data_IF_370795532351
#
_entry.id   IF_370795532351
#
_cell.length_a   1.000
_cell.length_b   1.000
_cell.length_c   1.000
_cell.angle_alpha   90.00
_cell.angle_beta   90.00
_cell.angle_gamma   90.00
#
_symmetry.space_group_name_H-M   'P 1'
#
loop_
_entity.id
_entity.type
_entity.pdbx_description
1 polymer ?
#
# COMPACT_ATOMS: atom_id res chain seq x y z
N UNK A 1 41.50 15.65 65.90
CA UNK A 1 41.02 16.45 64.26
C UNK A 1 40.88 15.40 63.05
N UNK A 2 38.94 15.52 63.16
CA UNK A 2 38.17 14.86 61.49
C UNK A 2 39.06 13.99 61.02
N UNK A 3 38.74 12.49 61.35
CA UNK A 3 37.80 12.20 60.27
C UNK A 3 37.38 12.13 59.44
N UNK A 4 37.08 11.93 57.75
CA UNK A 4 35.92 11.93 57.03
C UNK A 4 36.48 11.89 55.63
N UNK A 5 36.94 10.74 55.11
CA UNK A 5 35.88 9.52 54.31
C UNK A 5 34.99 10.45 53.30
N UNK A 6 35.27 9.79 51.97
CA UNK A 6 34.42 9.84 50.94
C UNK A 6 34.57 10.73 49.94
N UNK A 7 34.64 10.97 48.66
CA UNK A 7 33.95 9.67 47.86
C UNK A 7 35.51 9.33 46.97
N UNK A 8 35.75 8.26 46.89
CA UNK A 8 36.31 7.20 45.70
C UNK A 8 34.96 6.88 44.88
N UNK A 9 34.54 7.56 43.93
CA UNK A 9 33.42 7.12 43.20
C UNK A 9 34.58 6.43 41.96
N UNK A 10 34.76 5.37 42.74
CA UNK A 10 35.39 4.08 41.84
C UNK A 10 34.28 3.54 41.15
N UNK A 11 33.93 3.69 39.89
CA UNK A 11 32.84 3.42 39.03
C UNK A 11 33.07 1.90 39.26
N UNK A 12 31.89 1.64 39.72
CA UNK A 12 32.00 -0.29 39.82
C UNK A 12 32.26 -1.07 39.06
N UNK A 13 32.91 -2.27 39.07
CA UNK A 13 32.86 -2.86 37.79
C UNK A 13 31.45 -3.55 37.71
N UNK A 14 30.53 -2.66 37.23
CA UNK A 14 29.07 -2.91 36.70
C UNK A 14 29.42 -3.18 35.81
N UNK A 15 29.70 -4.92 35.51
CA UNK A 15 28.90 -5.31 34.46
C UNK A 15 28.30 -4.72 33.26
N UNK A 16 29.64 -4.29 32.31
CA UNK A 16 29.33 -3.18 31.27
C UNK A 16 28.69 -4.07 30.47
N UNK A 17 27.07 -3.93 30.43
CA UNK A 17 26.69 -4.52 29.20
C UNK A 17 26.87 -3.75 28.25
N UNK A 18 28.02 -4.14 27.61
CA UNK A 18 28.84 -3.71 26.45
C UNK A 18 27.42 -4.35 25.26
N UNK A 19 26.53 -2.86 24.89
CA UNK A 19 26.24 -3.33 23.67
C UNK A 19 26.04 -2.24 22.61
N UNK A 20 25.98 -2.41 21.52
CA UNK A 20 26.34 -2.18 20.02
C UNK A 20 24.90 -1.82 18.98
N UNK A 21 25.78 -0.82 18.17
CA UNK A 21 24.60 -1.28 17.23
C UNK A 21 25.57 -2.03 15.93
N UNK A 22 24.20 -3.54 15.26
CA UNK A 22 24.25 -3.93 14.30
C UNK A 22 23.86 -4.08 13.21
N UNK A 23 24.13 -4.23 11.80
CA UNK A 23 23.20 -4.45 10.94
C UNK A 23 22.83 -5.62 11.19
N UNK A 24 20.95 -6.16 11.06
CA UNK A 24 20.89 -7.01 11.07
C UNK A 24 20.54 -7.80 9.72
N UNK A 25 19.47 -9.18 10.09
CA UNK A 25 19.70 -9.97 8.50
C UNK A 25 18.46 -8.98 7.82
N UNK A 26 18.82 -8.98 6.04
CA UNK A 26 18.21 -8.08 4.90
C UNK A 26 16.62 -8.86 5.08
N UNK A 27 15.48 -8.23 5.13
CA UNK A 27 14.27 -8.63 5.03
C UNK A 27 13.96 -9.42 4.12
N UNK A 28 12.87 -10.47 3.88
CA UNK A 28 12.59 -10.82 2.92
C UNK A 28 11.64 -9.42 1.86
N UNK A 29 12.05 -9.73 0.43
CA UNK A 29 11.67 -9.07 -0.80
C UNK A 29 10.26 -8.14 -0.68
N UNK A 30 10.48 -7.30 -0.52
CA UNK A 30 8.68 -6.71 -0.14
C UNK A 30 7.54 -6.45 -1.60
N UNK A 31 8.58 -7.11 -3.00
CA UNK A 31 7.46 -7.44 -4.12
C UNK A 31 8.58 -8.48 -4.65
N UNK A 32 7.50 -9.56 -5.52
CA UNK A 32 8.15 -10.38 -6.16
C UNK A 32 8.33 -10.55 -7.32
N UNK A 33 7.97 -9.29 -8.26
CA UNK A 33 8.88 -9.09 -9.55
C UNK A 33 8.28 -7.24 -9.47
N UNK A 34 8.78 -6.78 -11.03
CA UNK A 34 8.47 -5.29 -11.62
C UNK A 34 9.15 -4.69 -10.65
N UNK A 35 10.89 -4.96 -10.60
CA UNK A 35 11.73 -3.48 -9.67
C UNK A 35 10.88 -2.68 -8.70
N UNK A 36 9.76 -3.23 -8.04
CA UNK A 36 9.07 -2.30 -7.24
C UNK A 36 9.41 -2.83 -5.66
N UNK A 37 10.41 -3.67 -5.24
CA UNK A 37 11.20 -4.62 -4.35
C UNK A 37 11.86 -3.87 -3.47
N UNK A 38 11.96 -3.76 -2.29
CA UNK A 38 13.50 -3.38 -1.65
C UNK A 38 13.63 -4.57 -0.64
N UNK A 39 14.60 -5.00 -0.27
CA UNK A 39 15.00 -5.52 1.00
C UNK A 39 15.59 -4.42 2.14
N UNK A 40 15.47 -4.65 3.12
CA UNK A 40 15.79 -3.21 4.30
C UNK A 40 16.29 -4.17 5.29
N UNK A 41 17.58 -3.77 5.83
CA UNK A 41 18.84 -4.19 6.98
C UNK A 41 18.46 -3.04 8.07
N UNK A 42 17.92 -3.58 8.98
CA UNK A 42 17.66 -2.63 10.02
C UNK A 42 18.97 -2.49 11.25
N UNK A 43 18.95 -1.35 11.15
CA UNK A 43 20.39 -2.06 12.94
C UNK A 43 19.55 -2.45 14.34
N UNK A 44 20.13 -3.28 14.94
CA UNK A 44 19.77 -3.98 15.95
C UNK A 44 20.64 -3.65 16.60
N UNK A 45 19.85 -3.71 18.43
CA UNK A 45 20.82 -3.34 19.67
C UNK A 45 20.90 -4.44 20.11
N UNK A 46 22.55 -5.14 20.35
CA UNK A 46 22.73 -6.30 20.51
C UNK A 46 23.63 -6.24 21.60
N UNK A 47 23.77 -7.27 22.57
CA UNK A 47 24.34 -7.41 23.84
C UNK A 47 25.99 -8.46 23.25
N UNK A 48 26.91 -7.59 24.08
CA UNK A 48 28.25 -8.77 23.84
C UNK A 48 28.16 -10.24 23.38
N UNK A 49 27.20 -10.98 24.26
CA UNK A 49 27.04 -12.47 24.02
C UNK A 49 25.83 -12.21 22.20
N UNK A 50 25.48 -11.45 21.74
CA UNK A 50 25.02 -11.68 20.44
C UNK A 50 23.24 -11.61 20.52
N UNK A 51 22.71 -11.12 21.77
CA UNK A 51 21.56 -11.33 21.93
C UNK A 51 21.08 -9.94 21.77
N UNK A 52 19.93 -10.06 21.04
CA UNK A 52 18.98 -8.71 20.40
C UNK A 52 18.21 -8.23 21.96
N UNK A 53 18.33 -6.91 22.21
CA UNK A 53 17.94 -6.61 23.37
C UNK A 53 16.91 -4.88 22.90
N UNK A 54 16.17 -4.64 23.46
CA UNK A 54 15.45 -2.83 23.70
C UNK A 54 16.32 -2.16 22.88
N UNK A 55 16.57 -1.25 21.72
CA UNK A 55 16.78 -0.12 21.50
C UNK A 55 17.44 1.23 22.16
N UNK A 56 16.61 0.70 23.26
CA UNK A 56 17.06 1.72 24.56
C UNK A 56 18.63 1.69 25.28
N UNK A 57 18.83 0.25 25.23
CA UNK A 57 20.21 0.24 25.60
C UNK A 57 21.33 0.77 24.79
N UNK A 58 20.62 0.88 23.36
CA UNK A 58 21.98 1.35 22.38
C UNK A 58 21.39 3.13 22.30
N UNK A 59 20.70 3.86 23.04
CA UNK A 59 19.86 4.97 22.37
C UNK A 59 21.08 6.17 22.92
N UNK A 60 22.40 5.72 23.37
CA UNK A 60 23.62 6.73 23.65
C UNK A 60 24.62 6.47 22.41
N UNK A 61 24.16 5.49 21.87
CA UNK A 61 25.20 4.95 20.86
C UNK A 61 24.63 5.71 19.26
N UNK A 62 25.65 5.67 18.41
CA UNK A 62 25.31 6.52 17.07
C UNK A 62 24.72 5.45 16.50
N UNK A 63 23.27 5.50 16.31
CA UNK A 63 22.37 4.18 15.19
C UNK A 63 22.78 4.29 13.99
N UNK A 64 23.41 3.42 13.35
CA UNK A 64 23.40 3.17 11.92
C UNK A 64 21.72 3.79 10.76
N UNK A 65 22.54 4.12 9.63
CA UNK A 65 21.19 3.99 9.09
C UNK A 65 20.87 2.51 7.99
N UNK A 66 19.54 2.24 8.30
CA UNK A 66 18.90 1.28 7.72
C UNK A 66 19.36 1.08 6.10
N UNK A 67 20.09 0.14 6.17
CA UNK A 67 20.35 -0.48 4.14
C UNK A 67 19.30 -0.58 3.39
N UNK A 68 18.86 -0.08 2.13
CA UNK A 68 18.15 -0.64 1.51
C UNK A 68 18.70 -1.21 0.33
N UNK A 69 18.50 -2.42 -0.38
CA UNK A 69 18.46 -3.13 -1.77
C UNK A 69 17.44 -3.05 -2.37
N UNK A 70 17.22 -2.70 -3.91
CA UNK A 70 16.45 -3.65 -4.34
C UNK A 70 16.52 -4.49 -4.89
N UNK A 71 14.99 -5.31 -4.94
CA UNK A 71 15.24 -7.07 -5.30
C UNK A 71 14.34 -6.82 -6.01
N UNK A 72 13.93 -8.10 -6.69
CA UNK A 72 13.05 -8.79 -7.46
C UNK A 72 13.01 -8.10 -8.99
N UNK A 73 14.39 -8.01 -9.37
CA UNK A 73 14.20 -7.42 -10.95
C UNK A 73 13.77 -7.79 -12.21
N UNK A 74 12.57 -8.17 -12.29
CA UNK A 74 11.96 -9.12 -13.67
C UNK A 74 10.63 -8.91 -13.53
N UNK A 75 10.14 -9.09 -15.14
CA UNK A 75 8.66 -9.14 -15.07
C UNK A 75 7.77 -9.29 -14.62
N UNK A 76 6.71 -8.99 -14.33
CA UNK A 76 5.79 -9.21 -13.44
C UNK A 76 5.09 -10.56 -14.73
N UNK A 77 4.09 -11.37 -13.77
CA UNK A 77 3.05 -12.00 -14.70
C UNK A 77 2.33 -10.90 -15.59
N UNK A 78 1.62 -11.02 -16.37
CA UNK A 78 0.13 -10.28 -16.92
C UNK A 78 -0.61 -10.27 -16.38
N UNK A 79 -1.91 -9.31 -15.60
CA UNK A 79 -2.65 -9.25 -15.19
C UNK A 79 -4.04 -8.72 -15.36
N UNK A 80 -5.14 -8.85 -15.22
CA UNK A 80 -6.03 -7.72 -15.10
C UNK A 80 -6.15 -6.44 -14.35
N UNK A 81 -5.95 -5.37 -14.92
CA UNK A 81 -6.64 -4.42 -14.03
C UNK A 81 -8.02 -3.34 -13.96
N UNK A 82 -8.21 -3.44 -13.35
CA UNK A 82 -9.99 -2.49 -13.12
C UNK A 82 -9.40 -1.18 -12.76
N UNK A 83 -10.15 -0.21 -13.57
CA UNK A 83 -10.55 1.40 -12.95
C UNK A 83 -11.40 1.19 -12.23
N UNK A 84 -11.64 2.74 -12.12
CA UNK A 84 -13.17 3.24 -10.98
C UNK A 84 -14.67 3.01 -12.02
N UNK A 85 -15.56 2.16 -11.08
CA UNK A 85 -16.87 2.32 -11.90
C UNK A 85 -17.29 3.36 -11.71
N UNK A 86 -17.61 3.60 -13.46
CA UNK A 86 -18.52 5.06 -13.71
C UNK A 86 -19.76 4.71 -12.59
N UNK A 87 -20.23 6.48 -12.56
CA UNK A 87 -21.58 6.74 -12.53
C UNK A 87 -22.43 5.47 -12.86
N UNK A 88 -23.65 5.99 -12.26
CA UNK A 88 -24.86 4.73 -13.23
C UNK A 88 -25.44 5.42 -13.86
N UNK A 89 -25.78 4.68 -15.61
CA UNK A 89 -25.52 5.25 -16.75
C UNK A 89 -27.32 5.95 -16.62
N UNK A 90 -27.94 5.76 -15.54
CA UNK A 90 -29.08 6.54 -15.69
C UNK A 90 -29.31 7.91 -13.88
N UNK A 91 -30.20 9.16 -14.30
CA UNK A 91 -30.45 9.18 -13.30
C UNK A 91 -31.35 9.09 -12.21
N UNK A 92 -32.21 8.00 -12.93
CA UNK A 92 -33.73 7.39 -12.05
C UNK A 92 -33.68 5.93 -13.05
N UNK A 93 -34.49 5.29 -11.99
CA UNK A 93 -34.99 3.78 -12.47
C UNK A 93 -33.43 2.81 -12.78
N UNK A 94 -33.57 1.67 -13.32
CA UNK A 94 -32.20 0.89 -13.72
C UNK A 94 -31.02 1.06 -14.52
N UNK A 95 -30.60 1.22 -14.44
CA UNK A 95 -29.24 1.35 -15.57
C UNK A 95 -27.70 0.49 -14.98
N UNK A 96 -26.65 1.01 -15.97
CA UNK A 96 -25.41 0.73 -15.28
C UNK A 96 -24.56 1.38 -15.11
N UNK A 97 -23.16 0.48 -14.03
CA UNK A 97 -22.16 1.39 -14.38
C UNK A 97 -20.94 0.14 -15.01
N UNK A 98 -19.92 1.25 -15.81
CA UNK A 98 -18.54 0.74 -16.19
C UNK A 98 -17.78 0.59 -15.70
N UNK A 99 -16.85 -0.18 -16.05
CA UNK A 99 -15.23 0.26 -15.67
C UNK A 99 -14.78 -0.32 -16.36
N UNK A 100 -13.43 0.43 -16.92
CA UNK A 100 -12.21 -0.01 -17.80
C UNK A 100 -11.37 -1.24 -17.34
N UNK A 101 -11.61 -2.12 -18.41
CA UNK A 101 -10.69 -3.77 -17.88
C UNK A 101 -9.85 -3.84 -18.86
N UNK A 102 -8.43 -3.89 -18.08
CA UNK A 102 -7.26 -4.02 -18.97
C UNK A 102 -6.17 -5.23 -18.61
N UNK A 103 -5.75 -5.43 -19.39
CA UNK A 103 -4.32 -6.60 -19.12
C UNK A 103 -3.16 -5.90 -19.07
N UNK A 104 -2.49 -5.61 -17.96
CA UNK A 104 -1.33 -5.04 -18.07
C UNK A 104 -0.28 -6.14 -17.43
N UNK A 105 1.26 -5.45 -17.76
CA UNK A 105 1.97 -6.46 -17.14
C UNK A 105 2.98 -5.22 -16.23
N UNK A 106 3.41 -4.94 -15.16
CA UNK A 106 4.90 -4.46 -14.67
C UNK A 106 6.34 -4.95 -15.27
N UNK A 107 6.50 -4.03 -15.66
CA UNK A 107 8.33 -4.93 -16.44
C UNK A 107 9.28 -4.96 -15.18
N UNK A 108 10.43 -4.93 -15.58
CA UNK A 108 11.60 -5.56 -14.72
C UNK A 108 12.17 -3.77 -14.45
N UNK A 109 11.67 -2.95 -15.07
CA UNK A 109 12.05 -1.25 -15.40
C UNK A 109 11.25 -0.94 -14.34
N UNK A 110 9.97 -1.36 -13.68
CA UNK A 110 9.48 -0.79 -13.10
C UNK A 110 8.00 0.29 -13.48
N UNK A 111 7.95 0.12 -15.24
CA UNK A 111 7.25 0.71 -16.10
C UNK A 111 6.00 -0.28 -16.07
N UNK A 112 4.46 0.10 -16.44
CA UNK A 112 3.47 -0.43 -16.66
C UNK A 112 3.18 -0.45 -17.99
N UNK A 113 3.02 -2.18 -18.82
CA UNK A 113 2.57 -1.98 -20.13
C UNK A 113 1.52 -2.54 -20.48
N UNK A 114 0.40 -1.78 -21.27
CA UNK A 114 -0.92 -2.32 -21.44
C UNK A 114 -0.28 -3.90 -22.54
N UNK A 115 -1.46 -4.46 -22.31
CA UNK A 115 -1.71 -5.64 -23.11
C UNK A 115 -2.26 -6.42 -24.06
N UNK A 116 -2.52 -6.92 -24.80
CA UNK A 116 -3.76 -7.43 -26.19
C UNK A 116 -4.48 -8.29 -24.22
N UNK A 117 -5.72 -8.34 -24.60
CA UNK A 117 -6.43 -9.09 -23.94
C UNK A 117 -6.35 -10.61 -23.78
N UNK A 118 -5.52 -11.00 -24.82
CA UNK A 118 -5.64 -13.10 -24.75
C UNK A 118 -4.45 -13.20 -24.10
N UNK A 119 -3.37 -12.24 -23.16
CA UNK A 119 -2.27 -12.29 -22.73
C UNK A 119 -2.35 -12.56 -21.31
N UNK A 120 -3.55 -12.49 -20.76
CA UNK A 120 -3.80 -12.00 -19.37
C UNK A 120 -5.11 -13.54 -19.17
N UNK A 121 -4.92 -14.39 -18.20
CA UNK A 121 -5.91 -15.44 -18.47
C UNK A 121 -7.26 -15.09 -18.33
N UNK A 122 -8.12 -15.51 -19.54
CA UNK A 122 -9.84 -14.87 -19.23
C UNK A 122 -10.31 -15.59 -18.25
N UNK A 123 -10.47 -16.80 -17.98
CA UNK A 123 -11.13 -16.62 -16.71
C UNK A 123 -11.13 -16.20 -15.47
N UNK A 124 -9.95 -14.83 -15.58
CA UNK A 124 -9.50 -14.14 -14.29
C UNK A 124 -10.56 -12.69 -14.49
N UNK A 125 -10.97 -12.41 -15.95
CA UNK A 125 -11.39 -11.31 -16.56
C UNK A 125 -12.44 -10.59 -15.74
N UNK A 126 -11.99 -9.46 -15.09
CA UNK A 126 -13.44 -9.09 -13.88
C UNK A 126 -14.59 -8.48 -14.83
N UNK A 127 -15.77 -8.10 -14.37
CA UNK A 127 -17.17 -7.50 -14.84
C UNK A 127 -16.16 -6.26 -15.50
N UNK A 128 -17.00 -5.75 -16.61
CA UNK A 128 -16.81 -4.45 -16.39
C UNK A 128 -17.86 -3.39 -17.07
N UNK A 129 -18.88 -4.02 -16.91
CA UNK A 129 -20.26 -3.74 -16.96
C UNK A 129 -21.37 -4.27 -15.31
N UNK A 130 -21.95 -3.43 -14.89
CA UNK A 130 -22.98 -4.19 -13.34
C UNK A 130 -23.94 -3.07 -13.64
N UNK A 131 -24.99 -4.19 -13.35
CA UNK A 131 -26.62 -3.16 -13.03
C UNK A 131 -26.56 -2.14 -11.68
N UNK A 132 -27.26 -0.87 -12.17
CA UNK A 132 -27.15 -0.54 -11.09
C UNK A 132 -28.64 0.19 -10.74
N UNK A 133 -29.03 0.80 -10.04
CA UNK A 133 -30.73 1.44 -9.69
C UNK A 133 -30.37 2.35 -8.92
N UNK A 134 -31.20 3.65 -9.35
CA UNK A 134 -31.58 5.00 -8.65
C UNK A 134 -32.80 4.95 -8.35
N UNK A 135 -32.91 6.21 -8.09
CA UNK A 135 -34.04 6.79 -7.31
C UNK A 135 -35.14 6.41 -8.47
N UNK A 136 -36.76 6.08 -8.19
CA UNK A 136 -37.53 5.69 -9.14
C UNK A 136 -37.58 7.20 -9.89
N UNK A 137 -38.24 6.57 -10.94
CA UNK A 137 -38.28 7.49 -12.72
C UNK A 137 -39.76 7.94 -12.01
N UNK A 138 -40.08 9.51 -11.56
CA UNK A 138 -41.15 10.26 -12.14
C UNK A 138 -41.54 10.38 -13.02
N UNK A 139 -42.64 10.35 -14.09
CA UNK A 139 -42.99 10.27 -15.29
C UNK A 139 -43.60 11.86 -15.17
N UNK A 140 -42.73 13.05 -15.78
CA UNK A 140 -42.77 13.93 -16.17
C UNK A 140 -42.60 14.88 -15.28
N UNK A 141 -41.35 16.04 -15.75
CA UNK A 141 -41.19 17.89 -15.72
C UNK A 141 -40.67 17.96 -16.93
N UNK A 142 -40.79 18.04 -17.77
CA UNK A 142 -40.31 19.31 -19.16
C UNK A 142 -40.69 20.52 -18.22
N UNK A 143 -38.97 21.28 -17.00
CA UNK A 143 -39.26 22.50 -17.49
C UNK A 143 -39.46 23.59 -18.51
N UNK A 144 -40.56 23.46 -19.09
CA UNK A 144 -41.02 25.02 -19.89
C UNK A 144 -41.65 25.53 -18.82
N UNK A 145 -41.06 26.93 -18.42
CA UNK A 145 -41.71 27.70 -17.45
C UNK A 145 -42.88 27.79 -17.19
N UNK A 146 -43.38 27.40 -16.25
CA UNK A 146 -44.59 27.52 -15.16
C UNK A 146 -45.95 27.41 -15.80
N UNK A 147 -46.66 26.22 -16.33
CA UNK A 147 -47.96 25.99 -16.26
C UNK A 147 -48.19 24.72 -16.38
N UNK A 148 -48.77 24.15 -15.52
CA UNK A 148 -48.89 22.51 -15.18
C UNK A 148 -50.76 22.37 -16.57
N UNK A 149 -50.25 21.49 -17.54
CA UNK A 149 -51.31 21.26 -17.91
C UNK A 149 -51.73 20.17 -18.37
N UNK A 150 -52.62 19.80 -17.49
CA UNK A 150 -53.07 18.12 -18.20
C UNK A 150 -53.65 18.04 -19.49
N UNK A 151 -53.25 17.82 -20.24
CA UNK A 151 -53.74 17.22 -21.69
C UNK A 151 -53.97 15.70 -21.62
N UNK A 152 -55.81 15.63 -21.20
CA UNK A 152 -55.48 14.21 -22.28
C UNK A 152 -55.45 14.13 -23.22
N UNK A 153 -54.65 13.83 -23.80
CA UNK A 153 -54.87 13.37 -25.46
C UNK A 153 -54.59 11.60 -25.43
N UNK A 154 -55.79 11.40 -25.85
CA UNK A 154 -56.62 9.98 -26.60
C UNK A 154 -56.14 10.69 -28.23
N UNK A 155 -55.47 9.29 -28.42
CA UNK A 155 -55.80 9.25 -29.96
C UNK A 155 -54.71 7.83 -29.95
#
# INVERSE_FOLDING_TARGET
MGRELEDLEEVPPGNVLETFWELGNWTHCSATCGHLGAQVQRPQCLMANGQEVSEAFCDQLRKPRAAFQPCNIRDCPPRWLTGTWSECSVSCGEGFRSRQVTCKRTRANGTVQALPPRVCIPRDRPLGRRPCSSHPCVQGLVEQGNQVMLTNLVF
#
